data_IF_050320608064
#
_entry.id   IF_050320608064
#
_cell.length_a   1.000
_cell.length_b   1.000
_cell.length_c   1.000
_cell.angle_alpha   90.00
_cell.angle_beta   90.00
_cell.angle_gamma   90.00
#
_symmetry.space_group_name_H-M   'P 1'
#
loop_
_entity.id
_entity.type
_entity.pdbx_description
1 polymer ?
#
# COMPACT_ATOMS: atom_id res chain seq x y z
N UNK A 1 -0.09 -17.19 -5.25
CA UNK A 1 0.54 -17.24 -6.88
C UNK A 1 1.74 -18.61 -6.90
N UNK A 2 1.56 -19.58 -6.90
CA UNK A 2 1.89 -20.89 -7.38
C UNK A 2 0.84 -21.27 -7.74
N UNK A 3 0.77 -20.64 -9.16
CA UNK A 3 0.24 -21.24 -10.31
C UNK A 3 0.94 -21.76 -11.59
N UNK A 4 2.08 -21.80 -11.50
CA UNK A 4 2.74 -22.15 -12.69
C UNK A 4 3.09 -23.61 -12.58
N UNK A 5 1.86 -24.20 -13.67
CA UNK A 5 2.23 -25.43 -14.16
C UNK A 5 1.70 -27.07 -13.54
N UNK A 6 0.99 -27.09 -12.40
CA UNK A 6 0.42 -28.11 -11.76
C UNK A 6 -0.80 -27.70 -11.64
N UNK A 7 -2.21 -28.40 -12.08
CA UNK A 7 -3.40 -28.21 -11.80
C UNK A 7 -4.32 -28.82 -10.52
N UNK A 8 -3.57 -28.16 -9.21
CA UNK A 8 -3.37 -28.60 -8.14
C UNK A 8 -3.77 -27.62 -7.38
N UNK A 9 -4.75 -26.50 -7.13
CA UNK A 9 -5.05 -25.07 -6.67
C UNK A 9 -4.98 -25.71 -5.14
N UNK A 10 -4.52 -25.58 -4.25
CA UNK A 10 -4.04 -26.11 -2.88
C UNK A 10 -5.02 -25.27 -1.95
N UNK A 11 -5.00 -24.16 -2.59
CA UNK A 11 -6.29 -23.10 -1.85
C UNK A 11 -7.58 -23.45 -2.07
N UNK A 12 -7.93 -24.16 -3.10
CA UNK A 12 -9.24 -24.64 -2.96
C UNK A 12 -9.53 -26.40 -2.86
N UNK A 13 -8.64 -26.70 -1.99
CA UNK A 13 -8.74 -28.06 -1.48
C UNK A 13 -9.20 -27.75 0.33
N UNK A 14 -8.27 -26.61 0.72
CA UNK A 14 -8.06 -26.57 2.22
C UNK A 14 -8.53 -24.99 2.61
N UNK A 15 -9.71 -24.85 3.53
CA UNK A 15 -10.23 -23.25 4.00
C UNK A 15 -9.20 -23.35 4.65
N UNK A 16 -8.77 -23.76 5.42
CA UNK A 16 -7.03 -22.98 6.31
C UNK A 16 -6.16 -22.46 5.18
N UNK A 17 -5.81 -23.20 3.95
CA UNK A 17 -4.94 -22.65 3.24
C UNK A 17 -5.22 -21.14 2.17
N UNK A 18 -6.42 -21.39 1.74
CA UNK A 18 -7.26 -20.32 0.80
C UNK A 18 -7.09 -19.16 1.82
N UNK A 19 -7.60 -19.33 3.53
CA UNK A 19 -7.75 -18.30 4.14
C UNK A 19 -6.00 -17.42 4.44
N UNK A 20 -5.34 -17.83 4.49
CA UNK A 20 -3.75 -17.38 4.90
C UNK A 20 -3.43 -16.95 3.60
N UNK A 21 -3.15 -17.42 2.46
CA UNK A 21 -3.21 -16.60 0.92
C UNK A 21 -3.52 -15.30 0.88
N UNK A 22 -5.45 -15.73 1.13
CA UNK A 22 -6.07 -14.39 0.56
C UNK A 22 -5.49 -13.17 1.19
N UNK A 23 -5.59 -13.53 2.82
CA UNK A 23 -4.68 -12.72 4.19
C UNK A 23 -3.30 -12.12 3.57
N UNK A 24 -3.19 -13.53 3.14
CA UNK A 24 -1.17 -12.61 3.11
C UNK A 24 -0.58 -11.76 1.77
N UNK A 25 -1.77 -12.16 0.82
CA UNK A 25 -1.87 -11.49 -0.86
C UNK A 25 -2.19 -9.95 -0.37
N UNK A 26 -3.70 -9.89 0.49
CA UNK A 26 -3.87 -8.20 0.96
C UNK A 26 -3.31 -7.59 1.32
N UNK A 27 -2.86 -8.62 2.37
CA UNK A 27 -2.13 -7.52 3.97
C UNK A 27 -0.76 -7.12 3.33
N UNK A 28 0.19 -7.93 2.31
CA UNK A 28 1.70 -7.47 1.89
C UNK A 28 0.85 -6.39 0.83
N UNK A 29 0.16 -6.73 0.22
CA UNK A 29 -0.30 -5.15 -1.06
C UNK A 29 -0.28 -3.99 -0.05
N UNK A 30 -1.41 -4.09 0.49
CA UNK A 30 -1.68 -3.13 1.52
C UNK A 30 -0.65 -2.02 2.63
N UNK A 31 0.67 -3.15 2.56
CA UNK A 31 1.51 -2.60 3.64
C UNK A 31 2.94 -1.84 2.37
N UNK A 32 2.84 -2.60 1.54
CA UNK A 32 3.41 -1.95 0.24
C UNK A 32 3.23 -0.83 0.19
N UNK A 33 1.86 -0.75 -0.66
CA UNK A 33 1.15 0.84 -0.63
C UNK A 33 1.62 1.61 0.44
N UNK A 34 0.82 1.39 1.60
CA UNK A 34 1.05 2.93 2.71
C UNK A 34 2.85 2.76 3.48
N UNK A 35 3.72 1.81 2.94
CA UNK A 35 5.16 2.02 2.95
C UNK A 35 5.81 3.18 1.66
N UNK A 36 5.47 3.17 0.68
CA UNK A 36 5.78 3.96 -0.69
C UNK A 36 5.18 5.25 -0.27
N UNK A 37 4.16 5.21 0.36
CA UNK A 37 3.36 6.68 0.85
C UNK A 37 3.98 7.57 1.98
N UNK A 38 4.42 6.67 2.93
CA UNK A 38 5.47 6.72 3.86
C UNK A 38 7.16 7.14 3.61
N UNK A 39 7.48 6.80 2.48
CA UNK A 39 8.80 7.23 1.92
C UNK A 39 8.30 9.12 0.73
N UNK A 40 7.60 8.74 0.32
CA UNK A 40 6.97 10.46 -0.69
C UNK A 40 6.83 10.92 1.16
N UNK A 41 6.59 10.76 1.86
CA UNK A 41 6.58 11.94 3.29
C UNK A 41 7.56 12.35 3.69
N UNK A 42 8.70 11.31 3.99
CA UNK A 42 9.76 11.01 4.73
C UNK A 42 10.66 12.19 3.89
N UNK A 43 10.77 12.10 2.17
CA UNK A 43 11.11 12.84 1.11
C UNK A 43 10.92 14.42 1.22
N UNK A 44 9.72 14.36 1.73
CA UNK A 44 8.91 15.51 1.83
C UNK A 44 9.45 16.08 2.86
N UNK A 45 9.06 15.93 4.18
CA UNK A 45 9.40 15.73 5.77
C UNK A 45 11.74 16.76 4.83
N UNK A 46 12.03 15.85 4.67
CA UNK A 46 13.79 15.88 4.30
C UNK A 46 13.73 17.14 3.20
N UNK A 47 12.84 17.64 2.50
CA UNK A 47 12.94 18.62 1.63
C UNK A 47 12.86 20.40 1.85
N UNK A 48 12.12 19.88 3.23
CA UNK A 48 11.23 21.04 3.64
C UNK A 48 12.60 22.00 4.88
N UNK A 49 12.43 23.20 4.63
CA UNK A 49 13.30 24.12 5.04
C UNK A 49 13.13 24.14 6.80
N UNK A 50 11.77 23.70 7.15
CA UNK A 50 11.43 24.14 8.17
C UNK A 50 11.91 23.06 9.36
N UNK A 51 12.99 23.54 10.44
CA UNK A 51 13.80 22.17 11.24
C UNK A 51 13.08 21.67 12.14
N UNK A 52 11.65 22.15 12.22
CA UNK A 52 10.42 21.28 12.99
C UNK A 52 10.12 20.15 12.26
N UNK A 53 9.77 20.07 11.21
CA UNK A 53 9.33 19.30 10.11
C UNK A 53 10.52 18.29 9.92
N UNK A 54 11.61 18.92 9.50
CA UNK A 54 12.83 18.17 9.04
C UNK A 54 12.84 17.18 10.52
N UNK A 55 13.37 17.72 11.65
CA UNK A 55 13.17 16.45 13.14
C UNK A 55 11.93 15.28 13.09
N UNK A 56 10.89 15.57 12.43
CA UNK A 56 9.65 14.53 12.08
C UNK A 56 10.68 13.12 11.09
N UNK A 57 11.28 13.74 9.96
CA UNK A 57 12.37 12.37 9.38
C UNK A 57 13.40 11.91 9.86
N UNK A 58 13.40 11.72 11.14
CA UNK A 58 13.90 11.36 12.35
C UNK A 58 13.81 9.42 11.96
N UNK A 59 15.16 8.51 11.55
CA UNK A 59 15.15 7.33 11.52
C UNK A 59 14.49 6.72 12.89
N UNK A 60 14.52 7.43 13.71
CA UNK A 60 13.71 6.65 15.42
C UNK A 60 12.30 6.94 14.57
N UNK A 61 11.96 7.80 14.40
CA UNK A 61 10.22 7.75 13.72
C UNK A 61 9.78 7.12 12.25
N UNK A 62 10.36 6.80 11.80
CA UNK A 62 10.48 6.02 10.45
C UNK A 62 10.29 4.89 11.05
N UNK A 63 11.29 4.30 11.70
CA UNK A 63 11.37 2.49 12.13
C UNK A 63 9.86 2.38 12.90
N UNK A 64 9.80 3.36 13.88
CA UNK A 64 8.15 2.85 14.56
C UNK A 64 6.82 3.05 13.63
N UNK A 65 7.14 4.08 12.85
CA UNK A 65 5.99 4.46 11.59
C UNK A 65 5.67 2.99 11.16
N UNK A 66 6.95 2.65 10.48
CA UNK A 66 7.14 1.62 9.79
C UNK A 66 6.72 0.02 10.44
N UNK A 67 7.16 0.26 11.64
CA UNK A 67 6.55 -0.97 12.75
C UNK A 67 5.10 -0.78 12.81
N UNK A 68 4.47 0.23 13.20
CA UNK A 68 3.33 0.60 13.37
C UNK A 68 2.24 -0.25 12.37
N UNK A 69 2.82 0.48 11.28
CA UNK A 69 1.95 -0.08 10.07
C UNK A 69 2.16 -1.47 9.50
N UNK A 70 3.23 -1.87 9.83
CA UNK A 70 3.53 -4.03 10.02
C UNK A 70 2.86 -4.41 10.63
N UNK A 71 2.05 -3.70 11.87
CA UNK A 71 1.30 -4.56 12.78
C UNK A 71 -0.41 -4.39 12.82
N UNK A 72 -0.74 -2.83 12.51
CA UNK A 72 -1.87 -2.09 12.50
C UNK A 72 -2.67 -3.16 11.02
N UNK A 73 -1.83 -2.52 10.13
CA UNK A 73 -2.71 -3.13 8.60
C UNK A 73 -2.96 -4.79 9.01
N UNK A 74 -2.20 -5.87 9.31
CA UNK A 74 -2.62 -6.93 9.68
C UNK A 74 -3.88 -7.27 10.08
N UNK A 75 -3.60 -6.59 11.13
CA UNK A 75 -4.77 -6.79 12.70
C UNK A 75 -6.26 -6.07 11.95
N UNK A 76 -6.30 -5.37 11.07
CA UNK A 76 -7.29 -4.64 10.15
C UNK A 76 -7.40 -5.78 9.55
N UNK A 77 -7.01 -6.48 8.96
CA UNK A 77 -7.37 -7.54 7.47
C UNK A 77 -7.24 -8.52 8.40
N UNK A 78 -7.07 -8.70 9.60
CA UNK A 78 -7.80 -9.93 10.07
C UNK A 78 -9.64 -10.50 10.58
N UNK A 79 -10.05 -9.32 10.46
CA UNK A 79 -11.82 -9.90 10.30
C UNK A 79 -12.15 -10.55 9.20
N UNK A 80 -11.31 -10.55 7.69
CA UNK A 80 -11.78 -11.20 7.05
C UNK A 80 -11.42 -12.37 6.48
N UNK A 81 -10.87 -13.23 7.76
CA UNK A 81 -10.80 -14.64 8.20
C UNK A 81 -12.02 -15.41 8.19
N UNK A 82 -13.00 -14.65 9.19
CA UNK A 82 -14.26 -14.87 9.43
C UNK A 82 -14.80 -15.11 8.59
N UNK A 83 -14.99 -14.67 7.24
CA UNK A 83 -16.28 -14.41 6.30
C UNK A 83 -15.94 -14.92 5.35
N UNK A 84 -14.52 -15.55 5.08
CA UNK A 84 -13.67 -16.74 4.00
C UNK A 84 -14.68 -17.72 3.80
N UNK A 85 -15.19 -18.61 3.31
CA UNK A 85 -14.98 -19.81 3.21
C UNK A 85 -14.87 -20.27 1.47
N UNK A 86 -14.87 -22.11 1.85
CA UNK A 86 -14.72 -22.27 0.38
C UNK A 86 -16.39 -22.94 0.05
N UNK A 87 -16.94 -22.34 -1.62
CA UNK A 87 -17.70 -22.65 -1.96
C UNK A 87 -17.26 -23.55 -3.40
N UNK A 88 -18.22 -24.33 -3.48
CA UNK A 88 -17.83 -25.45 -4.64
C UNK A 88 -18.87 -24.73 -5.71
N UNK A 89 -18.26 -24.16 -6.62
CA UNK A 89 -18.77 -23.93 -7.98
C UNK A 89 -18.37 -24.03 -9.22
N UNK A 90 -19.84 -24.32 -10.14
CA UNK A 90 -19.25 -24.74 -11.27
C UNK A 90 -18.57 -24.38 -12.13
N UNK A 91 -17.83 -24.42 -13.04
CA UNK A 91 -16.84 -23.71 -13.79
C UNK A 91 -17.62 -23.78 -14.95
N UNK A 92 -16.89 -22.97 -16.05
CA UNK A 92 -17.94 -22.93 -17.21
C UNK A 92 -17.96 -24.37 -18.55
N UNK A 93 -16.90 -25.13 -17.87
CA UNK A 93 -16.91 -26.77 -18.20
C UNK A 93 -17.36 -27.40 -17.62
N UNK A 94 -18.71 -26.87 -16.66
CA UNK A 94 -19.69 -27.83 -15.99
C UNK A 94 -18.83 -28.96 -14.45
N UNK A 95 -17.46 -28.12 -14.50
CA UNK A 95 -16.77 -29.05 -13.53
C UNK A 95 -16.55 -28.25 -12.62
N UNK A 96 -17.24 -29.26 -11.06
CA UNK A 96 -16.91 -28.82 -9.79
C UNK A 96 -15.81 -28.26 -9.06
N UNK A 97 -15.52 -27.35 -9.16
CA UNK A 97 -14.65 -25.95 -8.40
C UNK A 97 -14.47 -25.50 -7.28
N UNK A 98 -13.52 -26.18 -6.32
CA UNK A 98 -14.04 -25.47 -5.23
C UNK A 98 -13.44 -24.14 -4.83
N UNK A 99 -13.67 -23.22 -5.24
CA UNK A 99 -13.74 -21.56 -5.29
C UNK A 99 -13.77 -21.04 -3.98
N UNK A 100 -12.34 -20.32 -3.30
CA UNK A 100 -13.26 -19.45 -2.13
C UNK A 100 -13.36 -18.19 -2.32
N UNK A 101 -14.53 -18.04 -2.14
CA UNK A 101 -15.21 -17.10 -2.03
C UNK A 101 -15.82 -16.63 -0.44
N UNK A 102 -16.14 -15.13 -0.42
CA UNK A 102 -16.88 -14.61 0.71
C UNK A 102 -18.58 -15.03 0.88
N UNK A 103 -18.69 -15.73 1.48
CA UNK A 103 -20.28 -16.46 1.42
C UNK A 103 -21.28 -15.29 1.82
N UNK A 104 -20.94 -13.72 2.62
CA UNK A 104 -22.26 -12.73 2.22
C UNK A 104 -21.38 -11.86 1.19
N UNK A 105 -22.89 -11.60 0.11
CA UNK A 105 -22.70 -10.81 -0.41
C UNK A 105 -22.62 -9.33 0.18
N UNK A 106 -23.37 -8.73 1.11
CA UNK A 106 -22.99 -7.88 1.32
C UNK A 106 -21.79 -7.26 2.14
N UNK A 107 -21.10 -8.10 2.67
CA UNK A 107 -20.16 -7.90 3.58
C UNK A 107 -18.84 -8.07 2.18
N UNK A 108 -18.82 -8.79 1.11
CA UNK A 108 -17.96 -8.23 0.07
C UNK A 108 -18.31 -7.21 -0.78
N UNK A 109 -19.21 -6.61 -0.53
CA UNK A 109 -18.92 -5.22 -1.65
C UNK A 109 -19.07 -4.00 -0.49
N UNK A 110 -19.45 -4.14 1.23
CA UNK A 110 -18.58 -3.11 1.86
C UNK A 110 -16.99 -3.39 2.07
N UNK A 111 -16.41 -4.96 1.65
CA UNK A 111 -14.89 -4.84 2.10
C UNK A 111 -14.12 -4.60 0.61
N UNK A 112 -14.59 -4.56 -0.38
CA UNK A 112 -14.11 -4.18 -1.64
C UNK A 112 -14.28 -2.57 -1.86
N UNK A 113 -15.42 -1.75 -1.42
CA UNK A 113 -15.55 -0.43 -0.91
C UNK A 113 -14.67 0.16 0.28
N UNK A 114 -14.42 -0.63 1.26
CA UNK A 114 -13.84 -0.54 2.10
C UNK A 114 -12.07 -0.48 1.79
N UNK A 115 -11.42 -2.11 0.98
CA UNK A 115 -10.48 -1.81 0.39
C UNK A 115 -9.77 -0.62 -0.48
N UNK A 116 -10.91 -0.36 -1.43
CA UNK A 116 -10.77 1.00 -2.95
C UNK A 116 -10.37 2.27 -2.05
N UNK A 117 -11.43 2.26 -0.70
CA UNK A 117 -11.13 3.53 -0.19
C UNK A 117 -9.94 4.09 1.14
N UNK A 118 -9.20 2.67 1.27
CA UNK A 118 -8.49 2.97 2.22
C UNK A 118 -7.09 2.19 2.49
N UNK A 119 -6.84 1.46 0.54
CA UNK A 119 -5.77 1.59 0.32
C UNK A 119 -5.40 1.79 -1.32
N UNK A 120 -6.48 2.36 -2.27
CA UNK A 120 -6.21 2.69 -3.12
C UNK A 120 -6.26 4.17 -3.49
N UNK A 121 -7.25 5.02 -3.22
CA UNK A 121 -7.77 6.35 -2.81
C UNK A 121 -7.09 7.10 -1.66
N UNK A 122 -6.72 6.72 -0.54
CA UNK A 122 -6.29 7.59 0.48
C UNK A 122 -4.87 7.74 -0.05
N UNK A 123 -3.55 6.59 -0.18
CA UNK A 123 -2.48 6.32 -0.44
C UNK A 123 -1.95 6.63 -1.74
N UNK A 124 -2.93 6.73 -2.86
CA UNK A 124 -2.98 7.58 -3.98
C UNK A 124 -2.81 9.03 -3.77
N UNK A 125 -4.14 9.32 -3.13
CA UNK A 125 -3.84 11.28 -2.80
C UNK A 125 -2.47 11.54 -1.96
N UNK A 126 -2.43 10.73 -0.88
CA UNK A 126 -1.25 11.18 -0.13
C UNK A 126 -0.11 11.15 -1.50
N UNK A 127 0.48 10.05 -1.60
CA UNK A 127 1.58 10.44 -2.55
C UNK A 127 1.12 11.56 -3.83
N UNK A 128 0.28 11.53 -3.72
CA UNK A 128 0.46 13.12 -5.23
C UNK A 128 0.06 14.09 -4.73
N UNK A 129 -0.21 14.10 -3.29
CA UNK A 129 -0.09 15.40 -3.12
C UNK A 129 1.70 15.85 -2.05
N UNK A 130 2.18 14.82 -1.71
CA UNK A 130 3.55 15.30 -1.03
C UNK A 130 4.41 14.75 -2.09
N UNK A 131 4.27 14.30 -2.97
CA UNK A 131 5.43 14.07 -4.01
C UNK A 131 4.89 15.13 -5.14
N UNK A 132 3.59 15.46 -5.16
CA UNK A 132 3.85 17.03 -6.25
C UNK A 132 4.25 18.11 -5.22
N UNK A 133 4.56 18.16 -3.69
CA UNK A 133 5.07 19.29 -2.93
C UNK A 133 6.37 18.99 -3.54
N UNK A 134 6.90 17.74 -3.12
CA UNK A 134 8.26 17.27 -3.03
C UNK A 134 8.64 18.06 -4.64
N UNK A 135 8.54 17.77 -5.15
CA UNK A 135 8.45 17.98 -7.26
C UNK A 135 9.01 19.63 -7.18
N UNK A 136 7.84 20.55 -6.35
CA UNK A 136 7.54 21.85 -6.46
C UNK A 136 8.90 22.86 -5.82
N UNK A 137 8.86 22.17 -4.44
CA UNK A 137 10.31 22.69 -3.88
C UNK A 137 11.27 22.42 -4.31
N UNK A 138 12.09 21.14 -4.96
CA UNK A 138 12.97 20.38 -5.92
C UNK A 138 12.88 21.61 -7.39
N UNK A 139 11.99 21.88 -8.40
CA UNK A 139 12.25 23.03 -9.15
C UNK A 139 12.34 23.98 -8.67
N UNK A 140 12.17 24.47 -7.25
CA UNK A 140 11.95 26.47 -7.04
C UNK A 140 14.03 26.06 -6.70
N UNK A 141 14.30 25.24 -5.91
CA UNK A 141 15.32 25.60 -5.82
C UNK A 141 16.61 24.95 -6.64
N UNK A 142 15.99 24.14 -7.44
CA UNK A 142 16.40 24.20 -8.96
C UNK A 142 16.99 25.52 -9.63
N UNK A 143 16.00 26.10 -9.38
CA UNK A 143 16.03 27.63 -10.34
C UNK A 143 16.87 28.74 -9.41
N UNK A 144 16.80 28.42 -8.20
CA UNK A 144 17.52 28.99 -7.54
C UNK A 144 18.49 28.89 -7.39
N UNK A 145 19.24 27.85 -7.71
CA UNK A 145 20.56 27.52 -8.26
C UNK A 145 21.43 27.47 -9.54
N UNK A 146 20.53 28.02 -10.78
CA UNK A 146 20.88 28.02 -11.87
C UNK A 146 20.10 29.56 -12.62
N UNK A 147 20.40 30.50 -11.48
CA UNK A 147 20.61 31.91 -11.86
C UNK A 147 22.30 31.62 -11.30
N UNK A 148 22.91 31.62 -12.60
CA UNK A 148 24.23 31.71 -11.74
C UNK A 148 24.49 33.11 -11.18
N UNK A 149 26.07 33.34 -10.52
CA UNK A 149 26.07 35.05 -9.59
C UNK A 149 26.56 35.52 -10.97
N UNK A 150 25.35 36.67 -10.84
CA UNK A 150 25.74 37.76 -11.47
C UNK A 150 26.53 39.20 -11.23
N UNK A 151 27.59 38.60 -11.84
CA UNK A 151 29.28 39.48 -11.75
C UNK A 151 29.93 38.56 -11.05
N UNK A 152 30.60 38.00 -11.43
CA UNK A 152 32.25 38.03 -11.17
C UNK A 152 32.91 39.70 -12.26
N UNK A 153 32.97 40.49 -11.35
CA UNK A 153 34.33 41.25 -11.43
C UNK A 153 33.82 42.21 -13.35
N UNK A 154 34.06 43.44 -13.01
CA UNK A 154 34.45 44.63 -13.54
C UNK A 154 34.91 45.69 -12.59
N UNK A 155 36.27 46.11 -12.68
CA UNK A 155 36.61 47.65 -12.32
C UNK A 155 36.51 47.73 -10.81
#
# INVERSE_FOLDING_TARGET
MISIGFNIDVGNENTRICKIEFFTFYTVRAICSWLITLICIDRYLHSSSNASIRRLSSLKNAKLTIGMVCIIIPIFYSHTYIFLNLKNIIDQYGNIVSSCVIENSTYSTFIALWHLALYSLCPSFLMLVFGGLTLKYLRQRRRLLAQPPENNQMH
#
